data_IF_463864787697
#
_entry.id   IF_463864787697
#
_cell.length_a   1.000
_cell.length_b   1.000
_cell.length_c   1.000
_cell.angle_alpha   90.00
_cell.angle_beta   90.00
_cell.angle_gamma   90.00
#
_symmetry.space_group_name_H-M   'P 1'
#
loop_
_entity.id
_entity.type
_entity.pdbx_description
1 polymer ?
#
# COMPACT_ATOMS: atom_id res chain seq x y z
N UNK A 1 22.48 -2.62 8.26
CA UNK A 1 22.61 -1.69 7.07
C UNK A 1 21.59 -1.97 6.37
N UNK A 2 20.65 -1.72 6.14
CA UNK A 2 19.12 -1.93 4.59
C UNK A 2 19.54 -0.87 3.88
N UNK A 3 19.64 -0.95 3.02
CA UNK A 3 20.18 0.22 1.68
C UNK A 3 18.94 0.17 0.87
N UNK A 4 17.91 1.05 1.83
CA UNK A 4 16.78 2.23 0.63
C UNK A 4 16.66 2.07 -0.90
N UNK A 5 16.90 1.18 -1.78
CA UNK A 5 16.66 0.82 -3.28
C UNK A 5 15.78 1.60 -3.08
N UNK A 6 14.82 2.32 -2.94
CA UNK A 6 13.03 3.08 -3.60
C UNK A 6 13.54 3.77 -4.28
N UNK A 7 14.64 5.08 -4.23
CA UNK A 7 15.58 6.04 -5.23
C UNK A 7 15.85 5.96 -6.17
N UNK A 8 16.33 4.07 -6.43
CA UNK A 8 16.78 3.83 -7.97
C UNK A 8 15.18 3.51 -8.69
N UNK A 9 14.05 3.32 -8.43
CA UNK A 9 12.99 3.56 -8.87
C UNK A 9 12.58 4.96 -9.57
N UNK A 10 13.26 4.92 -11.31
CA UNK A 10 12.37 5.63 -11.66
C UNK A 10 11.16 6.16 -12.09
N UNK A 11 10.52 7.17 -11.02
CA UNK A 11 9.13 7.17 -10.97
C UNK A 11 8.52 6.80 -9.94
N UNK A 12 9.28 7.17 -8.72
CA UNK A 12 8.76 6.87 -7.33
C UNK A 12 8.98 8.48 -6.39
N UNK A 13 7.41 9.11 -6.16
CA UNK A 13 6.87 10.01 -6.18
C UNK A 13 7.64 10.03 -4.70
N UNK A 14 8.00 11.18 -4.58
CA UNK A 14 8.83 11.92 -3.02
C UNK A 14 7.88 11.68 -1.82
N UNK A 15 8.10 10.51 -1.17
CA UNK A 15 7.28 10.93 0.35
C UNK A 15 6.55 12.18 0.75
N UNK A 16 5.23 11.87 1.36
CA UNK A 16 4.99 13.63 1.35
C UNK A 16 4.56 13.01 3.19
N UNK A 17 5.16 13.92 4.36
CA UNK A 17 4.96 13.57 5.49
C UNK A 17 3.28 14.18 5.68
N UNK A 18 2.64 13.49 6.61
CA UNK A 18 1.18 14.07 7.01
C UNK A 18 1.40 14.73 7.76
N UNK A 19 0.80 16.07 7.58
CA UNK A 19 0.02 17.31 8.79
C UNK A 19 -0.22 18.79 7.78
N UNK A 20 -0.21 19.74 8.52
CA UNK A 20 -0.91 20.92 8.10
C UNK A 20 -0.33 21.73 6.98
N UNK A 21 0.80 21.71 6.76
CA UNK A 21 1.51 21.84 5.29
C UNK A 21 0.99 20.79 3.91
N UNK A 22 1.06 19.92 4.08
CA UNK A 22 0.66 18.58 2.97
C UNK A 22 -0.69 18.62 2.84
N UNK A 23 -1.70 18.98 3.91
CA UNK A 23 -2.89 18.47 4.04
C UNK A 23 -3.86 18.79 2.88
N UNK A 24 -3.80 19.74 1.55
CA UNK A 24 -4.28 20.45 0.59
C UNK A 24 -3.78 19.37 -0.74
N UNK A 25 -2.47 19.08 -0.41
CA UNK A 25 -1.78 18.06 -1.85
C UNK A 25 -2.21 16.53 -1.53
N UNK A 26 -2.37 16.33 -0.31
CA UNK A 26 -3.21 14.92 0.68
C UNK A 26 -4.01 14.52 0.12
N UNK A 27 -4.87 15.46 0.33
CA UNK A 27 -6.63 15.59 -0.08
C UNK A 27 -6.95 15.28 -1.88
N UNK A 28 -5.83 16.82 -2.25
CA UNK A 28 -5.50 16.43 -3.66
C UNK A 28 -5.33 15.18 -4.11
N UNK A 29 -4.56 14.44 -3.61
CA UNK A 29 -4.37 12.38 -3.91
C UNK A 29 -5.30 11.97 -3.98
N UNK A 30 -6.09 12.05 -2.68
CA UNK A 30 -7.28 11.30 -2.35
C UNK A 30 -8.37 11.58 -3.26
N UNK A 31 -8.68 12.81 -3.83
CA UNK A 31 -9.77 12.94 -4.92
C UNK A 31 -9.16 11.81 -6.18
N UNK A 32 -8.48 11.91 -6.46
CA UNK A 32 -7.94 10.54 -6.94
C UNK A 32 -7.41 9.80 -7.02
N UNK A 33 -7.45 8.93 -5.66
CA UNK A 33 -7.33 7.00 -5.69
C UNK A 33 -8.01 6.31 -6.21
N UNK A 34 -7.44 5.61 -6.61
CA UNK A 34 -7.65 4.54 -6.69
C UNK A 34 -7.98 3.55 -6.01
N UNK A 35 -6.92 3.45 -5.08
CA UNK A 35 -6.84 2.34 -3.79
C UNK A 35 -5.59 3.39 -3.10
N UNK A 36 -5.42 2.50 -1.38
CA UNK A 36 -4.72 2.68 -0.89
C UNK A 36 -4.15 1.35 0.27
N UNK A 37 -3.04 1.40 0.50
CA UNK A 37 -2.28 0.38 1.19
C UNK A 37 -1.56 1.26 2.09
N UNK A 38 -2.20 0.29 3.47
CA UNK A 38 -1.14 0.63 4.68
C UNK A 38 -0.62 -0.26 5.17
N UNK A 39 0.85 0.40 5.62
CA UNK A 39 1.91 -0.12 6.26
C UNK A 39 2.71 0.24 6.95
N UNK A 40 3.19 -0.71 8.06
CA UNK A 40 4.23 -0.39 8.89
C UNK A 40 5.52 -0.73 8.34
N UNK A 41 6.74 0.12 8.54
CA UNK A 41 8.58 -0.12 8.46
C UNK A 41 8.91 0.06 9.63
N UNK A 42 9.71 0.03 9.88
CA UNK A 42 10.42 0.21 11.96
C UNK A 42 9.64 0.95 12.86
N UNK A 43 8.65 0.64 12.73
CA UNK A 43 7.23 1.65 13.84
C UNK A 43 6.49 2.79 13.45
N UNK A 44 6.94 2.90 12.52
CA UNK A 44 6.62 3.92 11.68
C UNK A 44 5.02 3.59 10.34
N UNK A 45 4.14 4.29 10.55
CA UNK A 45 3.00 4.37 9.91
C UNK A 45 3.26 4.94 8.51
N UNK A 46 2.86 4.32 7.72
CA UNK A 46 2.80 4.69 6.25
C UNK A 46 1.89 4.33 5.22
N UNK A 47 1.49 5.02 4.77
CA UNK A 47 0.38 4.56 3.41
C UNK A 47 0.26 5.14 1.67
N UNK A 48 0.56 4.46 0.82
CA UNK A 48 0.25 4.48 -0.41
C UNK A 48 -0.78 4.43 -0.90
N UNK A 49 -0.98 5.50 -1.47
CA UNK A 49 -1.97 5.77 -2.29
C UNK A 49 -1.69 6.32 -3.67
N UNK A 50 -2.56 5.15 -4.61
CA UNK A 50 -2.59 4.97 -5.88
C UNK A 50 -2.94 5.94 -6.56
N UNK A 51 -2.43 6.92 -7.50
CA UNK A 51 -3.43 7.51 -8.59
C UNK A 51 -3.01 7.28 -9.72
N UNK A 52 -3.55 7.01 -10.74
CA UNK A 52 -3.21 6.80 -12.21
C UNK A 52 -2.20 5.62 -12.46
N UNK A 53 -1.92 4.58 -11.47
CA UNK A 53 -1.04 3.47 -11.39
C UNK A 53 0.25 3.97 -10.76
N UNK A 54 0.20 5.52 -10.39
CA UNK A 54 1.98 5.45 -9.50
C UNK A 54 1.15 5.46 -7.76
N UNK A 55 2.25 4.95 -6.89
CA UNK A 55 2.18 4.45 -5.59
C UNK A 55 2.86 6.02 -4.99
N UNK A 56 2.06 6.83 -4.34
CA UNK A 56 2.16 7.95 -3.38
C UNK A 56 2.38 8.04 -2.25
N UNK A 57 3.27 8.00 -1.50
CA UNK A 57 3.45 7.65 0.05
C UNK A 57 3.30 8.73 1.24
N UNK A 58 2.53 8.57 1.78
CA UNK A 58 2.56 9.16 2.99
C UNK A 58 3.19 9.03 4.16
N UNK A 59 3.63 9.52 4.69
CA UNK A 59 4.21 9.32 6.33
C UNK A 59 3.66 9.97 7.42
N UNK A 60 3.43 9.17 8.44
CA UNK A 60 2.76 9.55 9.65
C UNK A 60 3.96 9.48 11.00
N UNK A 61 3.93 10.91 11.54
CA UNK A 61 5.04 10.75 13.26
C UNK A 61 3.66 10.23 14.12
N UNK A 62 2.29 10.67 13.63
CA UNK A 62 1.75 9.98 14.72
C UNK A 62 0.52 9.29 14.76
N UNK A 63 0.55 8.19 15.30
CA UNK A 63 -0.91 7.90 15.52
C UNK A 63 -2.21 8.07 15.05
N UNK A 64 -2.68 9.06 16.03
CA UNK A 64 -3.66 10.08 15.50
C UNK A 64 -3.59 10.47 14.28
N UNK A 65 -2.59 10.88 13.35
CA UNK A 65 -2.88 11.62 12.15
C UNK A 65 -2.91 10.10 10.98
N UNK A 66 -2.69 9.14 11.59
CA UNK A 66 -3.06 7.87 10.60
C UNK A 66 -4.48 7.47 10.89
N UNK A 67 -5.06 7.44 12.33
CA UNK A 67 -6.52 7.43 12.54
C UNK A 67 -7.24 8.07 11.44
N UNK A 68 -7.09 9.68 11.77
CA UNK A 68 -7.48 10.40 11.07
C UNK A 68 -7.87 10.42 9.39
N UNK A 69 -6.70 10.13 8.58
CA UNK A 69 -6.42 10.04 7.28
C UNK A 69 -7.34 8.48 7.36
N UNK A 70 -7.23 7.26 8.01
CA UNK A 70 -7.72 6.17 7.79
C UNK A 70 -9.65 6.33 7.52
N UNK A 71 -9.78 7.54 8.57
CA UNK A 71 -11.27 7.71 8.83
C UNK A 71 -11.70 8.71 7.22
N UNK A 72 -10.46 9.19 7.12
CA UNK A 72 -11.07 10.46 5.51
C UNK A 72 -10.98 9.50 4.50
N UNK A 73 -10.13 8.62 4.09
CA UNK A 73 -9.94 7.22 3.00
C UNK A 73 -11.43 6.90 3.03
N UNK A 74 -11.89 6.38 4.12
CA UNK A 74 -12.94 5.37 4.37
C UNK A 74 -14.22 6.15 4.06
N UNK A 75 -14.49 7.11 4.43
CA UNK A 75 -15.73 8.57 4.11
C UNK A 75 -15.87 8.38 2.41
N UNK A 76 -14.58 8.38 1.89
CA UNK A 76 -14.22 8.67 0.64
C UNK A 76 -14.62 7.46 -0.55
N UNK A 77 -14.86 6.43 0.22
CA UNK A 77 -15.03 5.12 -0.11
C UNK A 77 -14.06 4.44 -1.08
N UNK A 78 -12.54 4.94 -0.84
CA UNK A 78 -11.52 4.73 -1.49
C UNK A 78 -11.48 3.06 -0.73
N UNK A 79 -11.16 1.67 -1.65
CA UNK A 79 -10.56 0.73 -1.46
C UNK A 79 -9.32 1.11 -0.32
N UNK A 80 -9.27 0.46 0.94
CA UNK A 80 -8.26 0.34 1.68
C UNK A 80 -7.91 -0.98 2.06
N UNK A 81 -6.32 -1.70 1.74
CA UNK A 81 -5.70 -3.34 1.91
C UNK A 81 -4.95 -2.39 2.89
N UNK A 82 -4.59 -3.76 3.79
CA UNK A 82 -3.41 -3.94 4.65
C UNK A 82 -2.56 -4.64 4.27
N UNK A 83 -0.90 -4.18 4.08
CA UNK A 83 -0.02 -5.12 4.13
C UNK A 83 -0.02 -6.37 3.73
N UNK A 84 -0.47 -7.00 4.88
CA UNK A 84 -0.92 -8.30 6.01
C UNK A 84 -1.91 -8.90 4.76
N UNK A 85 -2.94 -8.29 4.34
CA UNK A 85 -3.83 -8.96 3.54
C UNK A 85 -3.37 -9.11 2.56
N UNK A 86 -2.92 -8.00 1.69
CA UNK A 86 -2.62 -8.34 0.31
C UNK A 86 -1.33 -9.35 -0.08
N UNK A 87 -0.31 -9.26 0.87
CA UNK A 87 0.58 -10.33 1.13
C UNK A 87 0.33 -11.95 1.28
N UNK A 88 -1.00 -11.90 2.36
CA UNK A 88 -2.22 -13.16 2.34
C UNK A 88 -2.32 -13.76 1.09
N UNK A 89 -2.92 -13.09 0.56
CA UNK A 89 -4.14 -13.16 -0.45
C UNK A 89 -2.92 -13.90 -2.03
N UNK A 90 -1.79 -12.73 -2.11
CA UNK A 90 -0.80 -13.73 -3.19
C UNK A 90 -0.21 -14.71 -2.85
N UNK A 91 0.45 -15.05 -1.49
CA UNK A 91 0.37 -16.28 -0.73
C UNK A 91 -0.59 -17.68 -0.68
N UNK A 92 -1.64 -17.21 -0.99
CA UNK A 92 -2.84 -18.12 -1.60
C UNK A 92 -2.82 -18.49 -2.36
N UNK A 93 -3.26 -17.24 -3.74
CA UNK A 93 -2.73 -18.07 -4.93
C UNK A 93 -1.88 -18.27 -5.48
N UNK A 94 -0.60 -18.36 -5.01
CA UNK A 94 0.59 -18.81 -5.45
C UNK A 94 0.93 -20.39 -4.49
N UNK A 95 0.11 -20.56 -3.59
CA UNK A 95 -0.45 -21.86 -3.23
C UNK A 95 -1.60 -22.53 -3.87
N UNK A 96 -2.33 -22.33 -4.46
CA UNK A 96 -3.32 -22.73 -5.05
C UNK A 96 -2.37 -22.88 -6.74
N UNK A 97 -1.65 -22.18 -6.96
CA UNK A 97 -1.19 -22.49 -8.30
C UNK A 97 -0.04 -24.13 -8.11
N UNK A 98 1.04 -23.81 -6.70
CA UNK A 98 1.59 -24.66 -6.62
C UNK A 98 0.49 -26.65 -7.01
N UNK A 99 -0.49 -25.93 -6.14
CA UNK A 99 -0.84 -27.26 -6.23
C UNK A 99 -1.77 -27.76 -7.14
N UNK A 100 -2.06 -27.49 -7.85
CA UNK A 100 -2.78 -27.25 -9.22
C UNK A 100 -1.97 -28.03 -10.44
N UNK A 101 -0.23 -27.46 -10.01
CA UNK A 101 0.77 -28.23 -10.91
C UNK A 101 0.97 -29.17 -10.61
N UNK A 102 1.22 -29.61 -9.03
CA UNK A 102 1.62 -31.14 -8.76
C UNK A 102 0.37 -31.88 -8.71
N UNK A 103 -0.66 -31.53 -8.94
CA UNK A 103 -2.17 -32.33 -9.22
C UNK A 103 -1.64 -32.75 -10.59
N UNK A 104 -1.49 -31.64 -11.58
CA UNK A 104 -1.66 -32.13 -12.83
C UNK A 104 -0.04 -33.05 -13.23
N UNK A 105 0.95 -33.06 -12.13
CA UNK A 105 2.34 -33.71 -12.60
C UNK A 105 1.49 -35.49 -12.28
N UNK A 106 1.12 -35.23 -11.24
CA UNK A 106 1.01 -36.88 -10.83
C UNK A 106 -0.35 -37.20 -11.25
N UNK A 107 -1.24 -36.62 -12.27
CA UNK A 107 -2.40 -36.93 -13.04
C UNK A 107 -2.20 -37.49 -14.47
N UNK A 108 -0.78 -36.77 -14.61
CA UNK A 108 -0.03 -37.44 -15.86
C UNK A 108 0.69 -38.95 -15.94
N UNK A 109 0.26 -39.68 -16.47
CA UNK A 109 0.44 -41.12 -16.98
C UNK A 109 1.86 -41.30 -17.77
#
# INVERSE_FOLDING_TARGET
MDIDYRHLLVGAAPSLRYGPATASRIDALLLRAEGCVISRQRGRAFADVNVDGVSHRVEFDREADLEQFVSGVRSRGIPLHRDREVVLAVLGIGAVLVLTIALALWLRP
#
